data_IF_014686251998
#
_entry.id   IF_014686251998
#
_cell.length_a   1.000
_cell.length_b   1.000
_cell.length_c   1.000
_cell.angle_alpha   90.00
_cell.angle_beta   90.00
_cell.angle_gamma   90.00
#
_symmetry.space_group_name_H-M   'P 1'
#
loop_
_entity.id
_entity.type
_entity.pdbx_description
1 polymer ?
#
# COMPACT_ATOMS: atom_id res chain seq x y z
N UNK A 1 -18.43 14.10 -8.17
CA UNK A 1 -18.47 13.82 -6.40
C UNK A 1 -17.67 14.89 -5.80
N UNK A 2 -19.19 15.30 -4.81
CA UNK A 2 -18.05 16.12 -3.79
C UNK A 2 -17.43 15.57 -2.51
N UNK A 3 -17.56 14.23 -2.39
CA UNK A 3 -16.82 13.53 -1.24
C UNK A 3 -15.49 12.96 -2.18
N UNK A 4 -14.49 12.84 -0.83
CA UNK A 4 -13.24 12.39 -1.74
C UNK A 4 -13.35 10.97 -1.94
N UNK A 5 -12.50 10.25 -2.79
CA UNK A 5 -12.28 8.89 -3.12
C UNK A 5 -10.96 8.53 -2.82
N UNK A 6 -10.94 6.92 -2.39
CA UNK A 6 -9.98 6.24 -2.13
C UNK A 6 -10.06 5.11 -3.10
N UNK A 7 -9.00 4.33 -3.90
CA UNK A 7 -8.94 4.12 -5.05
C UNK A 7 -7.74 2.77 -4.91
N UNK A 8 -7.73 1.61 -4.51
CA UNK A 8 -6.78 0.48 -4.71
C UNK A 8 -6.28 0.37 -6.35
N UNK A 9 -4.82 0.37 -5.97
CA UNK A 9 -3.98 0.19 -6.79
C UNK A 9 -3.41 -1.44 -6.62
N UNK A 10 -2.10 -2.02 -8.03
CA UNK A 10 -1.30 -2.81 -7.72
C UNK A 10 -0.30 -2.55 -8.84
N UNK A 11 -0.39 -1.26 -9.49
CA UNK A 11 1.28 -0.88 -9.91
C UNK A 11 0.96 0.75 -10.18
N UNK A 12 1.78 1.19 -10.52
CA UNK A 12 1.79 2.66 -11.34
C UNK A 12 0.47 3.14 -11.96
N UNK A 13 0.60 2.49 -12.89
CA UNK A 13 -0.32 2.66 -14.61
C UNK A 13 -2.03 2.90 -13.75
N UNK A 14 -2.04 1.63 -13.17
CA UNK A 14 -3.35 2.21 -12.18
C UNK A 14 -3.37 2.53 -11.25
N UNK A 15 -2.57 3.67 -10.72
CA UNK A 15 -3.18 4.58 -9.45
C UNK A 15 -3.32 5.42 -10.44
N UNK A 16 -2.08 6.03 -11.36
CA UNK A 16 -2.54 7.42 -12.29
C UNK A 16 -3.28 7.23 -12.92
N UNK A 17 -4.28 6.00 -13.48
CA UNK A 17 -5.47 6.32 -14.10
C UNK A 17 -6.58 6.35 -13.14
N UNK A 18 -6.78 5.82 -11.69
CA UNK A 18 -7.57 6.24 -10.57
C UNK A 18 -7.75 7.34 -10.54
N UNK A 19 -6.07 8.21 -10.82
CA UNK A 19 -6.04 9.64 -10.32
C UNK A 19 -6.57 10.31 -11.51
N UNK A 20 -6.62 10.29 -12.69
CA UNK A 20 -7.21 10.91 -13.88
C UNK A 20 -8.26 10.66 -13.88
N UNK A 21 -9.04 9.72 -12.86
CA UNK A 21 -10.89 9.34 -12.78
C UNK A 21 -11.26 10.19 -11.81
N UNK A 22 -9.90 11.06 -10.96
CA UNK A 22 -10.73 11.74 -9.72
C UNK A 22 -10.66 11.27 -8.26
N UNK A 23 -9.98 9.91 -8.23
CA UNK A 23 -9.13 9.58 -7.06
C UNK A 23 -8.37 10.25 -5.88
N UNK A 24 -8.85 10.84 -5.23
CA UNK A 24 -8.15 11.97 -3.72
C UNK A 24 -7.14 11.44 -2.90
N UNK A 25 -6.98 10.02 -2.98
CA UNK A 25 -5.96 9.12 -2.46
C UNK A 25 -5.69 7.77 -3.02
N UNK A 26 -4.43 7.31 -3.04
CA UNK A 26 -4.22 5.51 -3.40
C UNK A 26 -4.25 5.18 -2.26
N UNK A 27 -4.09 3.32 -1.98
CA UNK A 27 -3.67 2.81 -0.97
C UNK A 27 -3.61 1.27 -2.39
N UNK A 28 -2.45 0.17 -2.10
CA UNK A 28 -2.39 -1.27 -1.98
C UNK A 28 -3.73 -1.78 -2.26
N UNK A 29 -3.76 -2.34 -3.17
CA UNK A 29 -5.13 -3.02 -2.62
C UNK A 29 -4.48 -4.69 -1.78
N UNK A 30 -3.68 -5.02 -2.45
CA UNK A 30 -3.22 -5.87 -0.91
C UNK A 30 -3.77 -7.51 -1.31
N UNK A 31 -4.49 -8.56 -0.22
CA UNK A 31 -5.14 -9.48 -0.27
C UNK A 31 -5.40 -9.50 1.03
N UNK A 32 -7.01 -8.47 1.14
CA UNK A 32 -7.69 -8.38 2.03
C UNK A 32 -8.48 -9.22 3.15
N UNK A 33 -8.19 -9.47 4.12
CA UNK A 33 -9.05 -10.14 5.21
C UNK A 33 -7.80 -11.59 5.36
N UNK A 34 -6.44 -11.65 4.77
CA UNK A 34 -5.91 -12.77 4.67
C UNK A 34 -4.66 -12.83 5.55
N UNK A 35 -4.41 -11.87 6.20
CA UNK A 35 -3.61 -11.24 7.39
C UNK A 35 -2.12 -11.71 6.51
N UNK A 36 -1.87 -11.67 5.61
CA UNK A 36 -0.62 -12.19 4.99
C UNK A 36 -0.33 -10.48 4.12
N UNK A 37 0.66 -9.85 4.19
CA UNK A 37 1.37 -8.60 3.23
C UNK A 37 1.97 -8.49 2.38
N UNK A 38 2.19 -9.64 2.10
CA UNK A 38 3.31 -9.91 0.42
C UNK A 38 2.76 -9.43 -0.56
N UNK A 39 1.39 -9.23 -0.76
CA UNK A 39 0.85 -8.57 -1.97
C UNK A 39 0.79 -7.11 -1.89
N UNK A 40 0.49 -6.83 -0.36
CA UNK A 40 0.88 -4.82 -0.45
C UNK A 40 2.23 -4.90 -0.48
N UNK A 41 3.26 -5.45 0.19
CA UNK A 41 4.58 -5.28 -0.07
C UNK A 41 4.44 -5.55 -1.82
N UNK A 42 4.83 -5.77 -2.32
CA UNK A 42 4.73 -6.19 -3.72
C UNK A 42 4.41 -5.05 -4.83
N UNK A 43 2.56 -4.31 -4.23
CA UNK A 43 2.24 -3.38 -4.52
C UNK A 43 2.89 -2.23 -4.16
N UNK A 44 3.04 -2.24 -3.48
CA UNK A 44 4.20 -0.81 -2.28
C UNK A 44 5.22 -0.21 -3.58
N UNK A 45 5.94 -1.42 -3.40
CA UNK A 45 7.65 -1.78 -4.10
C UNK A 45 7.10 -1.60 -5.50
N UNK A 46 6.26 -2.20 -6.43
CA UNK A 46 6.15 -1.77 -7.85
C UNK A 46 5.77 -0.23 -8.29
N UNK A 47 4.59 -0.22 -7.39
CA UNK A 47 4.29 1.82 -7.16
C UNK A 47 6.05 2.66 -7.06
N UNK A 48 6.70 2.41 -5.74
CA UNK A 48 7.32 3.18 -5.55
C UNK A 48 8.81 2.91 -6.41
N UNK A 49 8.93 1.87 -7.29
CA UNK A 49 10.13 1.57 -8.03
C UNK A 49 9.70 2.49 -9.16
N UNK A 50 8.60 2.29 -10.01
CA UNK A 50 8.10 2.54 -11.12
C UNK A 50 8.23 4.15 -11.05
N UNK A 51 7.78 5.03 -9.77
CA UNK A 51 8.08 6.07 -9.27
C UNK A 51 9.75 6.48 -9.82
N UNK A 52 10.48 5.76 -9.00
CA UNK A 52 11.60 6.31 -8.77
C UNK A 52 12.43 5.96 -10.30
N UNK A 53 11.89 4.73 -11.18
CA UNK A 53 12.10 5.20 -12.65
C UNK A 53 11.92 6.04 -13.72
N UNK A 54 10.33 6.70 -13.02
CA UNK A 54 10.66 7.86 -14.26
C UNK A 54 11.02 9.29 -13.70
N UNK A 55 11.58 9.38 -12.32
CA UNK A 55 12.87 10.02 -12.52
C UNK A 55 13.81 10.12 -13.16
N UNK A 56 14.32 8.99 -13.83
CA UNK A 56 15.60 9.08 -14.55
C UNK A 56 15.46 9.05 -15.79
N UNK A 57 14.16 9.39 -16.47
CA UNK A 57 14.08 9.36 -17.61
C UNK A 57 13.51 10.78 -18.17
N UNK A 58 14.69 10.78 -19.52
CA UNK A 58 14.29 12.58 -19.62
C UNK A 58 13.08 12.46 -21.00
N UNK A 59 12.79 13.43 -20.65
CA UNK A 59 11.30 13.99 -21.55
C UNK A 59 10.78 13.55 -22.64
N UNK A 60 11.89 12.88 -23.56
CA UNK A 60 11.61 12.21 -24.54
C UNK A 60 11.22 10.42 -24.58
N UNK A 61 11.39 10.17 -23.45
CA UNK A 61 11.36 9.08 -23.46
C UNK A 61 9.90 8.90 -22.44
N UNK A 62 9.21 9.87 -21.83
CA UNK A 62 8.11 9.73 -20.96
C UNK A 62 6.90 9.56 -21.66
N UNK A 63 6.79 10.17 -23.21
CA UNK A 63 5.43 9.48 -24.04
C UNK A 63 6.05 7.84 -24.06
N UNK A 64 6.76 7.14 -24.50
CA UNK A 64 6.92 6.07 -23.97
C UNK A 64 6.39 4.89 -22.97
N UNK A 65 7.19 5.78 -21.92
CA UNK A 65 6.69 5.00 -20.32
C UNK A 65 5.11 5.35 -20.31
N UNK A 66 4.80 6.48 -20.59
CA UNK A 66 3.18 6.65 -20.85
C UNK A 66 2.08 5.57 -21.23
N UNK A 67 2.67 5.37 -22.47
CA UNK A 67 2.09 4.15 -23.43
C UNK A 67 1.90 2.85 -22.63
N UNK A 68 3.47 2.71 -21.48
CA UNK A 68 3.62 1.24 -21.53
C UNK A 68 2.93 0.63 -20.21
N UNK A 69 3.00 1.97 -19.22
CA UNK A 69 1.97 2.06 -17.96
C UNK A 69 0.70 2.49 -17.92
N UNK A 70 -0.05 2.67 -19.38
CA UNK A 70 -1.36 2.97 -19.91
C UNK A 70 -1.87 4.18 -18.93
N UNK A 71 -1.48 5.40 -18.74
CA UNK A 71 -1.26 6.84 -17.94
C UNK A 71 -2.02 7.72 -18.58
N UNK A 72 -2.57 8.74 -17.89
CA UNK A 72 -2.41 10.20 -18.55
C UNK A 72 -0.86 10.77 -18.49
N UNK A 73 -0.94 10.81 -19.60
CA UNK A 73 0.80 12.05 -19.77
C UNK A 73 0.70 12.84 -18.70
N UNK A 74 0.06 13.57 -18.47
CA UNK A 74 0.33 15.03 -17.38
C UNK A 74 0.69 14.62 -16.62
N UNK A 75 -0.17 13.25 -15.88
CA UNK A 75 0.27 12.78 -14.14
C UNK A 75 1.70 11.74 -14.72
N UNK A 76 1.57 11.08 -15.15
CA UNK A 76 3.43 10.51 -15.63
C UNK A 76 4.33 12.12 -15.45
N UNK A 77 4.37 12.87 -16.46
CA UNK A 77 5.19 13.53 -15.93
C UNK A 77 5.26 14.69 -15.32
N UNK A 78 4.10 14.91 -13.88
CA UNK A 78 4.43 15.21 -12.84
C UNK A 78 4.73 14.06 -11.73
N UNK A 79 4.41 12.80 -12.09
CA UNK A 79 5.46 11.85 -11.20
C UNK A 79 6.58 11.94 -11.54
N UNK A 80 7.18 11.85 -12.75
CA UNK A 80 8.50 11.91 -13.18
C UNK A 80 9.44 12.92 -12.76
N UNK A 81 8.72 14.82 -12.26
CA UNK A 81 9.27 15.75 -12.07
C UNK A 81 9.24 15.48 -10.29
N UNK A 82 8.46 14.85 -10.02
CA UNK A 82 8.17 15.37 -8.45
C UNK A 82 8.90 14.20 -7.67
N UNK A 83 8.57 13.06 -8.05
CA UNK A 83 8.87 11.69 -7.67
C UNK A 83 8.00 10.77 -6.38
N UNK A 84 7.37 11.88 -6.62
CA UNK A 84 6.08 11.20 -6.10
C UNK A 84 4.77 11.41 -6.64
N UNK A 85 3.41 11.07 -6.17
CA UNK A 85 2.01 10.73 -6.48
C UNK A 85 1.48 12.24 -6.25
N UNK A 86 1.03 12.59 -7.13
CA UNK A 86 0.44 13.79 -6.71
C UNK A 86 -0.57 13.89 -5.09
N UNK A 87 -1.15 12.76 -5.05
CA UNK A 87 -2.31 12.22 -3.88
C UNK A 87 -1.52 11.52 -3.04
N UNK A 88 -1.76 11.06 -1.84
CA UNK A 88 -1.17 10.25 -0.57
C UNK A 88 -1.55 8.89 -1.13
N UNK A 89 -0.35 8.14 -1.11
CA UNK A 89 -0.13 6.67 -1.25
C UNK A 89 0.11 5.94 0.34
N UNK A 90 -1.23 5.38 0.27
CA UNK A 90 -1.08 4.20 1.59
C UNK A 90 -1.15 2.90 1.39
N UNK A 91 -0.68 2.21 2.48
CA UNK A 91 -0.85 0.52 2.15
C UNK A 91 -1.93 0.03 2.64
N UNK A 92 -2.44 -1.15 2.37
CA UNK A 92 -3.89 -1.75 2.77
C UNK A 92 -3.69 -3.12 2.30
N UNK A 93 -3.82 -4.17 2.97
CA UNK A 93 -4.29 -5.63 2.38
C UNK A 93 -3.18 -6.50 3.50
N UNK A 94 -3.88 -7.38 4.34
CA UNK A 94 -2.22 -8.47 5.29
C UNK A 94 -1.82 -7.86 6.01
N UNK A 95 -2.00 -6.35 6.71
CA UNK A 95 -1.36 -5.78 7.92
C UNK A 95 -1.76 -6.53 9.21
N UNK A 96 -1.20 -7.21 9.86
CA UNK A 96 -1.56 -7.75 11.12
C UNK A 96 -0.71 -7.53 12.21
N UNK A 97 0.73 -7.30 11.89
CA UNK A 97 1.32 -6.79 13.11
C UNK A 97 1.82 -5.41 13.27
N UNK A 98 2.68 -4.94 14.27
CA UNK A 98 3.72 -3.45 14.17
C UNK A 98 4.83 -3.98 13.18
N UNK A 99 5.01 -5.04 13.38
CA UNK A 99 6.22 -5.38 12.48
C UNK A 99 6.02 -5.08 10.98
N UNK A 100 4.70 -5.23 10.37
CA UNK A 100 3.94 -5.47 8.74
C UNK A 100 3.93 -3.79 9.17
N UNK A 101 2.99 -3.19 9.38
CA UNK A 101 3.04 -1.70 9.93
C UNK A 101 3.95 -0.99 9.16
N UNK A 102 5.18 -1.12 10.24
CA UNK A 102 6.55 -0.10 9.75
C UNK A 102 7.01 -0.97 8.79
N UNK A 103 6.98 -1.90 8.42
CA UNK A 103 7.99 -2.24 6.77
C UNK A 103 7.18 -1.79 5.61
N UNK A 104 5.46 -1.51 5.70
CA UNK A 104 4.62 -0.93 4.68
C UNK A 104 5.42 0.17 4.83
N UNK A 105 5.29 1.20 5.67
CA UNK A 105 6.31 2.51 6.18
C UNK A 105 7.48 3.01 5.21
N UNK A 106 8.42 1.90 5.83
CA UNK A 106 9.77 1.40 5.30
C UNK A 106 9.90 1.55 3.42
N UNK A 107 8.35 1.15 3.06
CA UNK A 107 8.91 0.89 1.63
C UNK A 107 8.18 1.95 1.21
N UNK A 108 7.49 3.22 1.53
CA UNK A 108 6.89 4.28 1.16
C UNK A 108 6.15 4.56 1.08
N UNK A 109 5.11 4.06 2.26
CA UNK A 109 3.60 4.04 2.76
C UNK A 109 3.48 5.55 3.50
N UNK A 110 2.84 6.13 2.88
CA UNK A 110 2.38 7.56 3.87
C UNK A 110 1.93 7.45 5.50
N UNK A 111 0.66 5.97 5.15
CA UNK A 111 0.21 5.73 6.03
C UNK A 111 -0.67 4.07 5.91
N UNK A 112 -1.09 3.39 7.10
CA UNK A 112 -1.38 2.27 7.04
C UNK A 112 -2.90 2.10 7.19
N UNK A 113 -3.69 1.29 6.41
CA UNK A 113 -5.14 0.99 6.00
C UNK A 113 -4.69 -0.38 7.04
N UNK A 114 -5.64 -0.38 8.54
CA UNK A 114 -5.67 -1.87 9.33
C UNK A 114 -7.52 -2.50 9.60
N UNK A 115 -7.67 -3.50 9.12
CA UNK A 115 -9.21 -3.92 9.70
C UNK A 115 -9.21 -5.30 10.25
N UNK A 116 -8.52 -6.47 9.51
CA UNK A 116 -8.98 -7.46 9.76
C UNK A 116 -7.93 -8.07 10.90
N UNK A 117 -6.87 -7.34 11.08
CA UNK A 117 -5.37 -7.67 11.54
C UNK A 117 -5.51 -7.07 13.07
N UNK A 118 -6.59 -5.78 13.46
CA UNK A 118 -6.67 -5.69 15.24
C UNK A 118 -7.91 -6.46 15.27
N UNK A 119 -9.35 -6.55 14.31
CA UNK A 119 -10.47 -7.39 15.72
C UNK A 119 -10.37 -8.16 15.18
N UNK A 120 -9.26 -9.35 14.53
CA UNK A 120 -9.78 -10.61 14.59
C UNK A 120 -8.60 -11.19 15.13
N UNK A 121 -7.73 -10.15 15.97
CA UNK A 121 -6.71 -10.63 17.02
C UNK A 121 -7.20 -10.84 18.41
N UNK A 122 -6.38 -11.45 19.35
CA UNK A 122 -7.07 -11.99 20.68
C UNK A 122 -7.63 -10.63 21.88
N UNK A 123 -6.11 -9.48 21.53
CA UNK A 123 -6.92 -8.20 22.31
C UNK A 123 -6.76 -7.13 21.23
N UNK A 124 -7.80 -6.53 20.40
CA UNK A 124 -7.77 -5.75 19.32
C UNK A 124 -6.92 -4.53 19.82
N UNK A 125 -7.65 -4.02 21.51
CA UNK A 125 -7.34 -2.57 21.82
C UNK A 125 -5.67 -2.46 22.07
N UNK A 126 -5.24 -3.21 22.49
CA UNK A 126 -3.66 -3.40 22.67
C UNK A 126 -2.74 -3.53 21.21
N UNK A 127 -3.47 -4.11 20.40
CA UNK A 127 -2.84 -4.34 18.81
C UNK A 127 -3.40 -3.29 18.20
N UNK A 128 -4.09 -2.03 18.52
CA UNK A 128 -4.72 -1.00 17.63
C UNK A 128 -3.72 -0.32 18.39
N UNK A 129 -3.40 -0.10 19.44
CA UNK A 129 -2.37 0.72 20.03
C UNK A 129 -0.84 0.57 19.23
N UNK A 130 -0.42 -0.47 19.59
CA UNK A 130 0.88 -0.98 19.06
C UNK A 130 0.71 -0.61 17.81
N UNK A 131 -0.08 -1.02 16.61
CA UNK A 131 -0.06 -0.79 15.26
C UNK A 131 -0.01 1.01 15.05
N UNK A 132 -0.55 1.67 15.86
CA UNK A 132 -0.62 2.94 15.61
C UNK A 132 1.03 3.59 16.45
N UNK A 133 1.33 3.40 17.02
CA UNK A 133 2.90 3.36 17.78
C UNK A 133 4.14 3.10 16.41
N UNK A 134 4.06 2.05 16.41
CA UNK A 134 4.52 1.68 15.12
C UNK A 134 4.58 2.36 14.04
N UNK A 135 3.39 2.36 13.72
CA UNK A 135 3.29 3.36 11.99
C UNK A 135 3.67 4.68 12.38
N UNK A 136 3.57 5.38 13.83
CA UNK A 136 4.18 6.35 14.03
C UNK A 136 5.88 6.58 14.09
N UNK A 137 6.53 5.45 14.50
CA UNK A 137 7.88 5.25 15.00
C UNK A 137 9.02 4.52 14.44
N UNK A 138 8.43 4.07 12.97
CA UNK A 138 8.56 3.20 12.18
C UNK A 138 10.12 2.84 12.04
N UNK A 139 10.69 4.06 12.28
CA UNK A 139 12.39 4.08 12.26
C UNK A 139 12.96 3.45 13.53
N UNK A 140 11.96 3.76 14.67
CA UNK A 140 12.97 3.03 16.02
C UNK A 140 12.89 1.55 16.33
N UNK A 141 13.71 0.89 16.02
CA UNK A 141 13.66 -0.75 16.45
C UNK A 141 13.13 -0.43 18.11
N UNK A 142 13.82 0.21 19.01
CA UNK A 142 13.36 -0.15 20.18
C UNK A 142 12.34 0.11 20.41
N UNK A 143 11.59 1.03 19.88
CA UNK A 143 10.04 1.09 19.93
C UNK A 143 8.90 0.08 19.29
N UNK A 144 9.60 -0.34 18.26
CA UNK A 144 9.07 -1.51 17.44
C UNK A 144 9.13 -2.37 18.71
N UNK A 145 10.27 -3.14 19.28
CA UNK A 145 10.65 -4.11 19.93
C UNK A 145 9.06 -4.32 20.99
N UNK A 146 9.45 -2.64 21.71
CA UNK A 146 8.31 -3.00 23.01
C UNK A 146 7.02 -2.88 22.58
N UNK A 147 6.54 -2.40 20.72
CA UNK A 147 5.26 -2.70 20.88
C UNK A 147 4.60 -3.98 20.43
N UNK A 148 5.68 -4.39 19.85
CA UNK A 148 5.68 -5.87 19.85
C UNK A 148 5.54 -6.92 20.72
N UNK A 149 5.92 -6.74 22.39
CA UNK A 149 5.62 -7.32 23.37
C UNK A 149 4.32 -7.42 23.68
N UNK A 150 3.79 -8.65 24.61
CA UNK A 150 2.76 -9.07 24.62
C UNK A 150 1.15 -8.40 24.18
N UNK A 151 1.64 -8.84 22.90
CA UNK A 151 0.02 -8.29 22.01
C UNK A 151 -0.72 -10.23 21.95
N UNK A 152 -1.03 -10.85 22.77
CA UNK A 152 -1.12 -11.94 22.42
C UNK A 152 -1.01 -12.66 21.07
N UNK A 153 -2.08 -13.47 20.36
CA UNK A 153 -2.28 -14.35 19.04
C UNK A 153 -2.70 -13.19 17.98
N UNK A 154 -2.17 -13.04 16.89
CA UNK A 154 -2.39 -12.29 15.87
C UNK A 154 -3.94 -13.03 15.19
N UNK A 155 -4.19 -12.61 14.10
CA UNK A 155 -5.21 -13.26 13.09
C UNK A 155 -4.52 -13.66 12.47
N UNK A 156 -5.37 -15.26 12.47
CA UNK A 156 -4.86 -16.02 11.31
C UNK A 156 -4.00 -15.82 9.94
N UNK A 157 -3.26 -16.30 9.64
CA UNK A 157 -2.90 -16.21 8.62
C UNK A 157 -3.05 -17.14 7.22
N UNK A 158 -4.01 -16.55 5.84
CA UNK A 158 -3.82 -17.39 5.05
C UNK A 158 -2.42 -17.39 3.62
N UNK A 159 -2.68 -18.82 3.43
CA UNK A 159 -1.50 -19.01 2.19
C UNK A 159 -1.77 -18.62 1.20
N UNK A 160 -0.99 -17.48 0.09
CA UNK A 160 -1.74 -17.35 -0.78
C UNK A 160 -1.81 -18.65 -1.66
N UNK A 161 -0.99 -19.01 -2.09
CA UNK A 161 -1.10 -20.08 -3.15
C UNK A 161 -2.46 -21.32 -2.83
N UNK A 162 -2.89 -20.57 -1.42
CA UNK A 162 -3.93 -21.97 -1.59
C UNK A 162 -5.07 -21.14 -1.79
N UNK A 163 -5.62 -20.25 -2.12
CA UNK A 163 -6.51 -19.37 -2.78
C UNK A 163 -6.94 -19.29 -4.28
N UNK A 164 -7.95 -19.94 -4.57
CA UNK A 164 -8.52 -19.84 -6.13
C UNK A 164 -8.22 -18.53 -6.45
N UNK A 165 -8.36 -18.31 -7.77
CA UNK A 165 -8.19 -16.98 -8.89
C UNK A 165 -9.63 -16.41 -8.43
N UNK A 166 -10.42 -16.74 -8.10
CA UNK A 166 -11.82 -16.27 -8.04
C UNK A 166 -12.16 -15.34 -6.50
N UNK A 167 -11.35 -15.95 -5.62
CA UNK A 167 -11.19 -15.12 -4.38
C UNK A 167 -10.35 -14.49 -3.93
N UNK A 168 -9.45 -14.30 -4.94
CA UNK A 168 -8.14 -13.21 -4.83
C UNK A 168 -8.94 -11.75 -4.78
N UNK A 169 -8.96 -11.27 -4.08
CA UNK A 169 -9.61 -10.06 -3.82
C UNK A 169 -8.90 -8.66 -4.00
N UNK A 170 -7.48 -8.57 -5.03
CA UNK A 170 -6.48 -7.45 -5.30
C UNK A 170 -6.78 -8.28 -7.00
N UNK A 171 -7.62 -8.86 -7.64
CA UNK A 171 -8.00 -8.97 -9.37
C UNK A 171 -8.89 -8.31 -9.24
N UNK A 172 -9.80 -8.20 -8.26
CA UNK A 172 -10.79 -7.67 -8.63
C UNK A 172 -10.98 -5.71 -8.82
N UNK A 173 -11.98 -5.46 -9.78
CA UNK A 173 -11.67 -4.13 -10.38
C UNK A 173 -11.03 -4.34 -11.43
N UNK A 174 -10.54 -2.83 -12.13
CA UNK A 174 -9.03 -2.50 -12.80
C UNK A 174 -8.04 -3.37 -12.39
#
# INVERSE_FOLDING_TARGET
>A
FDVPFVCGARNLGEALRRIGEGACMIRTKGEAGSGNIVEAVRHMRTVVDDMKRLTTLGPEQLMTACRDLGAPYELVRMVADAGKLPVPNFAAGGIATPADASLMMQLGAEAVFVGSGIFKSTDPAARAKAIVEATTHYMDPDILVRVSEQLGDAMPGIEMGTLEDGQLLQTRGW
#
